data_IF_960784475435
#
_entry.id   IF_960784475435
#
_cell.length_a   1.000
_cell.length_b   1.000
_cell.length_c   1.000
_cell.angle_alpha   90.00
_cell.angle_beta   90.00
_cell.angle_gamma   90.00
#
_symmetry.space_group_name_H-M   'P 1'
#
loop_
_entity.id
_entity.type
_entity.pdbx_description
1 polymer ?
#
# COMPACT_ATOMS: atom_id res chain seq x y z
N UNK A 1 28.42 -3.80 -19.52
CA UNK A 1 27.15 -3.03 -19.46
C UNK A 1 26.38 -2.00 -20.34
N UNK A 2 27.45 -0.93 -20.81
CA UNK A 2 26.55 0.01 -22.06
C UNK A 2 26.16 -0.53 -22.92
N UNK A 3 26.73 -1.65 -23.77
CA UNK A 3 26.43 -2.13 -25.11
C UNK A 3 25.39 -2.99 -24.68
N UNK A 4 25.07 -3.46 -23.50
CA UNK A 4 23.72 -4.46 -23.31
C UNK A 4 22.74 -3.50 -22.76
N UNK A 5 22.80 -2.35 -22.03
CA UNK A 5 22.02 -1.97 -21.88
C UNK A 5 21.27 -0.69 -23.05
N UNK A 6 22.33 -0.47 -24.06
CA UNK A 6 21.56 0.08 -25.39
C UNK A 6 20.84 -1.38 -26.14
N UNK A 7 21.40 -2.44 -26.16
CA UNK A 7 20.46 -3.48 -27.07
C UNK A 7 19.39 -3.25 -26.32
N UNK A 8 18.90 -3.51 -25.00
CA UNK A 8 17.72 -3.65 -24.19
C UNK A 8 17.14 -2.34 -24.52
N UNK A 9 17.35 -1.27 -24.39
CA UNK A 9 16.92 -0.28 -24.87
C UNK A 9 16.26 0.04 -25.74
N UNK A 10 16.65 -0.34 -27.33
CA UNK A 10 16.12 0.15 -28.76
C UNK A 10 15.59 -1.61 -28.83
N UNK A 11 15.85 -2.07 -28.26
CA UNK A 11 14.55 -3.49 -27.94
C UNK A 11 13.19 -2.98 -26.94
N UNK A 12 13.45 -2.20 -26.14
CA UNK A 12 12.38 -1.96 -25.29
C UNK A 12 11.78 -0.66 -26.08
N UNK A 13 12.34 -0.24 -26.57
CA UNK A 13 11.27 1.13 -27.77
C UNK A 13 10.78 0.38 -28.77
N UNK A 14 11.49 -0.57 -29.25
CA UNK A 14 10.86 -1.58 -30.45
C UNK A 14 9.70 -2.31 -29.78
N UNK A 15 9.38 -2.88 -29.05
CA UNK A 15 8.81 -3.71 -27.93
C UNK A 15 7.64 -2.64 -27.10
N UNK A 16 7.70 -1.05 -27.21
CA UNK A 16 6.71 -0.81 -26.45
C UNK A 16 6.69 -0.84 -24.96
N UNK A 17 7.87 -1.21 -24.79
CA UNK A 17 7.73 -1.25 -22.37
C UNK A 17 7.24 -0.05 -22.27
N UNK A 18 7.11 -0.46 -20.95
CA UNK A 18 6.64 0.68 -19.80
C UNK A 18 7.78 2.04 -20.08
N UNK A 19 7.75 3.57 -19.90
CA UNK A 19 8.49 4.03 -19.92
C UNK A 19 9.75 3.89 -18.70
N UNK A 20 9.01 3.52 -17.32
CA UNK A 20 10.06 3.31 -16.57
C UNK A 20 11.25 2.56 -16.53
N UNK A 21 10.57 1.48 -17.24
CA UNK A 21 11.82 0.60 -17.48
C UNK A 21 12.99 0.72 -18.70
N UNK A 22 12.50 1.51 -19.49
CA UNK A 22 13.44 2.53 -20.85
C UNK A 22 14.46 3.62 -19.85
N UNK A 23 14.00 4.27 -18.75
CA UNK A 23 15.00 4.99 -18.16
C UNK A 23 15.23 4.56 -17.77
N UNK A 24 15.14 3.22 -16.52
CA UNK A 24 16.20 2.53 -15.35
C UNK A 24 17.23 1.78 -16.66
N UNK A 25 17.04 1.47 -17.98
CA UNK A 25 17.96 0.57 -18.53
C UNK A 25 18.46 1.77 -19.09
N UNK A 26 18.29 3.11 -19.69
CA UNK A 26 18.90 4.52 -19.64
C UNK A 26 20.36 4.85 -18.91
N UNK A 27 19.27 4.93 -16.98
CA UNK A 27 20.48 5.07 -15.84
C UNK A 27 21.64 4.04 -15.75
N UNK A 28 21.02 2.57 -16.10
CA UNK A 28 22.68 2.11 -16.03
C UNK A 28 23.33 1.95 -17.24
N UNK A 29 22.89 2.29 -18.16
CA UNK A 29 24.22 2.87 -19.14
C UNK A 29 24.83 3.55 -18.97
N UNK A 30 24.48 4.97 -17.87
CA UNK A 30 24.93 6.03 -17.88
C UNK A 30 26.10 5.75 -17.10
N UNK A 31 25.33 5.10 -15.90
CA UNK A 31 26.64 4.25 -15.03
C UNK A 31 27.72 3.68 -15.49
N UNK A 32 27.28 2.74 -16.63
CA UNK A 32 28.54 2.06 -17.00
C UNK A 32 29.90 2.69 -17.98
N UNK A 33 29.03 3.98 -18.56
CA UNK A 33 29.98 4.96 -19.21
C UNK A 33 30.55 5.91 -17.95
N UNK A 34 30.46 5.89 -16.78
CA UNK A 34 31.22 6.68 -16.33
C UNK A 34 32.37 5.94 -15.10
N UNK A 35 31.19 4.54 -14.96
CA UNK A 35 32.42 3.63 -14.56
C UNK A 35 33.57 3.28 -15.25
N UNK A 36 33.46 3.28 -16.99
CA UNK A 36 34.54 3.03 -18.14
C UNK A 36 35.69 4.34 -17.63
N UNK A 37 34.98 5.29 -17.57
CA UNK A 37 35.91 6.49 -17.68
C UNK A 37 36.54 6.68 -16.25
N UNK A 38 35.95 6.93 -15.38
CA UNK A 38 36.78 6.24 -14.04
C UNK A 38 37.61 5.70 -13.74
N UNK A 39 37.55 4.57 -14.08
CA UNK A 39 38.74 3.17 -14.19
C UNK A 39 39.47 3.90 -15.76
N UNK A 40 39.05 3.91 -16.52
CA UNK A 40 40.53 4.92 -17.61
C UNK A 40 41.14 6.21 -16.95
N UNK A 41 40.50 6.45 -16.26
CA UNK A 41 41.50 7.97 -15.80
C UNK A 41 41.53 8.43 -14.14
N UNK A 42 41.12 7.49 -13.31
CA UNK A 42 41.17 7.60 -11.92
C UNK A 42 40.66 9.33 -11.39
N UNK A 43 40.27 9.90 -12.04
CA UNK A 43 39.84 11.61 -11.77
C UNK A 43 39.06 11.96 -10.76
N UNK A 44 39.05 12.55 -9.53
CA UNK A 44 37.89 12.64 -8.71
C UNK A 44 36.59 13.03 -9.83
N UNK A 45 36.74 13.66 -10.42
CA UNK A 45 35.44 14.13 -11.75
C UNK A 45 34.76 12.74 -12.32
N UNK A 46 35.63 11.65 -12.65
CA UNK A 46 35.30 10.63 -12.80
C UNK A 46 34.57 9.68 -11.87
N UNK A 47 35.25 9.41 -10.78
CA UNK A 47 34.65 8.94 -9.50
C UNK A 47 33.18 9.64 -9.22
N UNK A 48 32.88 11.08 -9.37
CA UNK A 48 31.39 11.48 -9.02
C UNK A 48 30.61 10.76 -10.17
N UNK A 49 31.34 11.23 -11.42
CA UNK A 49 30.43 10.12 -12.66
C UNK A 49 29.88 8.79 -12.88
N UNK A 50 30.79 8.01 -11.43
CA UNK A 50 30.24 6.58 -11.36
C UNK A 50 29.55 6.77 -10.64
N UNK A 51 29.95 7.08 -9.53
CA UNK A 51 28.44 7.23 -7.77
C UNK A 51 27.50 7.66 -8.34
N UNK A 52 27.57 8.93 -8.71
CA UNK A 52 26.15 10.06 -8.45
C UNK A 52 24.99 9.20 -9.53
N UNK A 53 25.18 8.68 -10.52
CA UNK A 53 24.30 7.69 -11.37
C UNK A 53 23.68 6.45 -10.45
N UNK A 54 24.91 5.98 -10.14
CA UNK A 54 23.96 5.00 -9.26
C UNK A 54 23.79 5.25 -8.41
N UNK A 55 23.55 6.26 -7.38
CA UNK A 55 22.39 6.80 -6.42
C UNK A 55 21.37 6.97 -7.34
N UNK A 56 21.67 8.16 -8.05
CA UNK A 56 20.05 8.57 -8.57
C UNK A 56 19.10 7.70 -9.47
N UNK A 57 20.11 6.27 -9.96
CA UNK A 57 19.39 5.14 -10.45
C UNK A 57 18.44 4.18 -9.36
N UNK A 58 19.07 4.14 -7.96
CA UNK A 58 19.00 3.77 -7.09
C UNK A 58 17.67 4.57 -6.81
N UNK A 59 17.78 5.89 -6.47
CA UNK A 59 16.49 6.86 -6.26
C UNK A 59 15.12 6.56 -7.39
N UNK A 60 15.66 6.30 -8.41
CA UNK A 60 14.33 6.40 -9.61
C UNK A 60 13.63 4.72 -9.35
N UNK A 61 14.10 4.07 -8.93
CA UNK A 61 13.70 2.53 -8.62
C UNK A 61 12.92 2.46 -7.19
N UNK A 62 13.29 3.61 -6.46
CA UNK A 62 12.78 3.32 -5.25
C UNK A 62 11.55 4.14 -5.39
N UNK A 63 11.24 5.47 -6.08
CA UNK A 63 10.11 5.85 -6.37
C UNK A 63 9.65 5.12 -7.10
N UNK A 64 9.55 4.38 -8.51
CA UNK A 64 8.63 3.55 -8.72
C UNK A 64 8.08 2.16 -8.25
N UNK A 65 9.38 1.59 -6.66
CA UNK A 65 8.44 0.64 -5.84
C UNK A 65 7.94 1.09 -5.08
N UNK A 66 7.50 2.59 -4.62
CA UNK A 66 6.91 3.18 -3.69
C UNK A 66 5.62 2.55 -3.73
N UNK A 67 5.01 2.45 -4.86
CA UNK A 67 3.51 1.85 -4.72
C UNK A 67 3.25 0.45 -4.19
N UNK A 68 4.51 -0.53 -4.44
CA UNK A 68 4.42 -1.71 -4.00
C UNK A 68 4.66 -1.58 -2.44
N UNK A 69 5.24 -1.17 -2.09
CA UNK A 69 5.70 -0.67 -0.93
C UNK A 69 4.70 -0.41 -0.46
N UNK A 70 4.09 0.56 -0.73
CA UNK A 70 2.50 1.77 0.02
C UNK A 70 1.50 0.13 0.00
N UNK A 71 1.26 -0.26 -1.10
CA UNK A 71 0.37 -1.60 -1.14
C UNK A 71 0.52 -2.54 -0.15
N UNK A 72 1.64 -2.89 -0.36
CA UNK A 72 2.16 -4.27 0.95
C UNK A 72 1.80 -3.68 2.33
N UNK A 73 2.34 -2.32 2.72
CA UNK A 73 2.28 -1.95 4.05
C UNK A 73 0.87 -1.94 4.34
N UNK A 74 -0.04 -1.56 3.56
CA UNK A 74 -1.44 -0.80 3.53
C UNK A 74 -1.74 -2.39 4.06
N UNK A 75 -1.61 -3.58 3.30
CA UNK A 75 -2.61 -4.84 3.18
C UNK A 75 -2.02 -5.03 4.87
N UNK A 76 -0.33 -4.99 5.20
CA UNK A 76 -0.50 -5.83 6.72
C UNK A 76 -1.10 -5.09 7.45
N UNK A 77 -1.47 -3.30 7.59
CA UNK A 77 -2.41 -2.41 8.29
C UNK A 77 -3.81 -3.04 8.34
N UNK A 78 -4.24 -3.49 7.38
CA UNK A 78 -5.22 -4.34 7.65
C UNK A 78 -5.81 -5.20 7.78
N UNK A 79 -4.45 -5.90 7.82
CA UNK A 79 -4.42 -7.65 8.54
C UNK A 79 -4.59 -7.69 9.80
N UNK A 80 -3.29 -6.81 10.33
CA UNK A 80 -3.07 -6.18 11.42
C UNK A 80 -4.16 -6.01 12.73
N UNK A 81 -4.84 -5.12 11.85
CA UNK A 81 -6.25 -4.63 12.49
C UNK A 81 -7.20 -5.63 12.95
N UNK A 82 -7.76 -6.52 11.81
CA UNK A 82 -8.38 -7.66 11.82
C UNK A 82 -8.23 -8.57 12.67
N UNK A 83 -6.70 -8.82 12.99
CA UNK A 83 -6.08 -9.71 13.75
C UNK A 83 -6.46 -9.38 15.37
N UNK A 84 -6.17 -8.20 15.29
CA UNK A 84 -6.29 -7.56 16.68
C UNK A 84 -7.73 -7.55 17.25
N UNK A 85 -8.76 -6.77 16.26
CA UNK A 85 -10.44 -6.81 16.21
C UNK A 85 -10.65 -8.68 17.11
N UNK A 86 -10.06 -9.29 16.20
CA UNK A 86 -10.70 -10.97 16.18
C UNK A 86 -10.06 -11.21 18.18
N UNK A 87 -9.12 -10.74 18.32
CA UNK A 87 -8.35 -11.16 19.64
C UNK A 87 -9.43 -10.52 20.76
N UNK A 88 -9.82 -9.28 20.30
CA UNK A 88 -10.24 -8.38 21.58
C UNK A 88 -11.87 -8.89 21.33
N UNK A 89 -12.30 -9.13 20.68
CA UNK A 89 -13.83 -9.74 20.52
C UNK A 89 -13.47 -10.94 21.37
N UNK A 90 -12.29 -12.23 21.10
CA UNK A 90 -12.19 -13.44 21.91
C UNK A 90 -11.90 -13.27 23.53
N UNK A 91 -11.52 -12.05 23.61
CA UNK A 91 -11.18 -11.78 25.00
C UNK A 91 -12.08 -10.93 26.10
N UNK A 92 -13.11 -10.24 24.99
CA UNK A 92 -14.79 -9.75 25.62
C UNK A 92 -15.71 -10.85 26.25
N UNK A 93 -15.88 -11.10 27.45
CA UNK A 93 -16.75 -12.11 27.96
C UNK A 93 -18.33 -12.23 28.01
N UNK A 94 -18.46 -10.42 27.55
CA UNK A 94 -20.14 -10.02 27.32
C UNK A 94 -20.36 -10.05 26.35
N UNK A 95 -20.91 -10.57 25.01
CA UNK A 95 -20.99 -10.58 24.07
C UNK A 95 -22.86 -9.43 23.86
N UNK A 96 -22.82 -8.49 23.04
CA UNK A 96 -24.32 -8.01 22.58
C UNK A 96 -24.71 -7.81 21.39
N UNK A 97 -25.72 -8.05 20.95
CA UNK A 97 -26.18 -8.19 19.51
C UNK A 97 -26.25 -6.71 18.44
N UNK A 98 -26.10 -5.71 19.41
CA UNK A 98 -25.45 -4.31 18.89
C UNK A 98 -24.08 -4.36 18.44
N UNK A 99 -23.32 -5.02 19.55
CA UNK A 99 -21.69 -5.17 19.18
C UNK A 99 -21.32 -6.02 17.78
N UNK A 100 -22.36 -7.10 17.90
CA UNK A 100 -21.99 -8.02 16.29
C UNK A 100 -22.40 -7.10 15.38
N UNK A 101 -23.57 -6.41 15.40
CA UNK A 101 -24.00 -5.54 14.43
C UNK A 101 -22.95 -4.46 13.83
N UNK A 102 -22.50 -3.99 14.75
CA UNK A 102 -21.24 -3.48 14.30
C UNK A 102 -19.37 -3.81 13.67
N UNK A 103 -19.95 -5.36 14.25
CA UNK A 103 -18.31 -6.22 13.88
C UNK A 103 -18.61 -6.44 11.87
N UNK A 104 -19.97 -7.00 12.13
CA UNK A 104 -20.50 -7.22 11.08
C UNK A 104 -20.35 -6.04 9.87
N UNK A 105 -20.66 -4.60 10.29
CA UNK A 105 -20.61 -3.45 9.07
C UNK A 105 -19.22 -3.20 8.97
N UNK A 106 -18.30 -3.41 9.96
CA UNK A 106 -17.17 -3.18 9.89
C UNK A 106 -16.49 -3.84 8.98
N UNK A 107 -16.61 -5.31 9.07
CA UNK A 107 -16.18 -5.92 7.85
C UNK A 107 -16.54 -5.86 6.77
N UNK A 108 -18.00 -5.38 6.66
CA UNK A 108 -19.05 -5.54 5.22
C UNK A 108 -18.21 -4.25 4.41
N UNK A 109 -17.45 -3.29 5.42
CA UNK A 109 -16.72 -1.79 4.54
C UNK A 109 -15.49 -2.06 4.29
N UNK A 110 -14.74 -3.03 4.76
CA UNK A 110 -13.57 -3.36 4.45
C UNK A 110 -13.78 -4.48 3.32
N UNK A 111 -14.64 -5.03 3.24
CA UNK A 111 -14.78 -5.62 1.90
C UNK A 111 -15.44 -4.89 0.35
N UNK A 112 -16.03 -4.35 0.81
CA UNK A 112 -16.28 -3.09 0.03
C UNK A 112 -15.29 -2.50 -0.16
N UNK A 113 -15.02 -1.98 0.30
CA UNK A 113 -13.56 -0.87 0.17
C UNK A 113 -12.62 -1.77 -0.77
N UNK A 114 -12.15 -3.30 -0.81
CA UNK A 114 -11.41 -3.81 -1.29
C UNK A 114 -11.79 -4.01 -2.67
N UNK A 115 -13.35 -4.13 -2.99
CA UNK A 115 -13.91 -4.33 -4.12
C UNK A 115 -13.88 -3.38 -5.30
N UNK A 116 -13.80 -1.78 -4.70
CA UNK A 116 -13.86 -0.59 -5.26
C UNK A 116 -12.11 -0.82 -5.23
N UNK A 117 -11.15 -0.83 -4.66
CA UNK A 117 -9.69 -0.74 -5.34
C UNK A 117 -9.46 -1.53 -6.16
N UNK A 118 -9.78 -3.14 -6.05
CA UNK A 118 -9.68 -3.80 -6.93
C UNK A 118 -10.42 -3.57 -8.60
N UNK A 119 -11.67 -3.38 -8.48
CA UNK A 119 -12.10 -2.65 -9.85
C UNK A 119 -11.60 -1.35 -10.23
N UNK A 120 -11.53 -0.48 -9.64
CA UNK A 120 -10.15 0.98 -10.04
C UNK A 120 -9.38 0.25 -10.71
N UNK A 121 -8.10 -0.22 -10.04
CA UNK A 121 -7.17 -1.17 -10.50
C UNK A 121 -7.25 -1.56 -11.96
N UNK A 122 -8.49 -2.88 -12.27
CA UNK A 122 -8.15 -3.51 -13.17
C UNK A 122 -9.06 -2.60 -13.85
N UNK A 123 -10.43 -1.96 -14.29
CA UNK A 123 -11.43 -1.11 -15.12
C UNK A 123 -10.94 0.21 -14.97
N UNK A 124 -9.46 0.64 -14.93
CA UNK A 124 -9.35 2.30 -15.28
C UNK A 124 -9.18 2.94 -16.11
N UNK A 125 -8.83 2.26 -17.29
CA UNK A 125 -9.17 2.40 -18.73
C UNK A 125 -10.29 2.09 -19.41
N UNK A 126 -11.22 0.92 -19.15
CA UNK A 126 -12.72 0.91 -19.48
C UNK A 126 -13.29 1.93 -18.82
N UNK A 127 -13.62 2.90 -17.26
CA UNK A 127 -13.98 3.53 -17.07
C UNK A 127 -13.70 5.23 -17.00
N UNK A 128 -12.38 4.99 -17.93
CA UNK A 128 -11.75 6.67 -18.21
C UNK A 128 -12.13 6.61 -19.80
N UNK A 129 -12.48 5.67 -20.09
CA UNK A 129 -12.68 5.80 -21.74
C UNK A 129 -14.33 5.82 -22.10
N UNK A 130 -15.30 5.73 -21.21
CA UNK A 130 -16.88 6.11 -21.22
C UNK A 130 -17.20 7.67 -21.22
N UNK A 131 -17.44 8.47 -22.32
CA UNK A 131 -17.83 9.35 -22.10
C UNK A 131 -19.00 9.78 -21.26
N UNK A 132 -19.89 9.12 -20.77
CA UNK A 132 -20.84 9.19 -20.24
C UNK A 132 -20.80 9.65 -18.93
N UNK A 133 -19.87 9.02 -17.99
CA UNK A 133 -19.59 9.19 -16.23
C UNK A 133 -18.58 8.04 -16.00
N UNK A 134 -17.78 8.58 -15.30
CA UNK A 134 -16.44 8.11 -14.25
C UNK A 134 -16.75 7.89 -12.86
N UNK A 135 -17.16 6.82 -12.53
CA UNK A 135 -17.57 6.71 -11.03
C UNK A 135 -16.44 6.98 -9.93
N UNK A 136 -15.19 7.12 -10.24
CA UNK A 136 -14.20 7.20 -9.56
C UNK A 136 -13.86 6.38 -8.03
N UNK A 137 -13.82 5.24 -8.85
CA UNK A 137 -14.26 4.14 -7.76
C UNK A 137 -12.77 4.34 -6.64
N UNK A 138 -11.97 4.88 -6.68
CA UNK A 138 -10.39 5.28 -5.79
C UNK A 138 -11.00 6.28 -5.22
N UNK A 139 -12.37 7.51 -5.13
CA UNK A 139 -12.21 8.32 -4.34
C UNK A 139 -13.60 7.52 -3.35
N UNK A 140 -14.43 6.17 -4.01
CA UNK A 140 -15.09 5.71 -2.85
C UNK A 140 -14.36 4.87 -2.09
N UNK A 141 -13.52 4.30 -2.28
CA UNK A 141 -12.07 3.55 -1.66
C UNK A 141 -12.15 4.56 -0.60
N UNK A 142 -11.32 5.79 -0.49
CA UNK A 142 -10.92 6.60 0.60
C UNK A 142 -12.28 6.48 1.41
N UNK A 143 -13.13 7.44 1.03
CA UNK A 143 -14.59 7.19 1.97
C UNK A 143 -14.90 6.23 2.34
N UNK A 144 -14.88 4.73 2.13
CA UNK A 144 -15.32 3.98 2.41
C UNK A 144 -14.12 3.58 3.49
N UNK A 145 -12.83 3.49 3.57
CA UNK A 145 -12.04 3.37 4.17
C UNK A 145 -12.12 4.21 5.60
N UNK A 146 -12.61 5.41 5.55
CA UNK A 146 -12.35 6.54 6.33
C UNK A 146 -13.77 5.69 7.03
N UNK A 147 -14.94 5.16 6.81
CA UNK A 147 -15.69 4.98 7.32
C UNK A 147 -15.37 3.63 8.69
N UNK A 148 -14.84 3.03 7.30
CA UNK A 148 -14.22 1.85 8.11
C UNK A 148 -13.35 2.05 9.24
N UNK A 149 -12.56 2.32 9.18
CA UNK A 149 -11.52 3.37 10.15
C UNK A 149 -12.55 3.75 11.44
N UNK A 150 -13.57 4.94 11.32
CA UNK A 150 -14.40 4.78 12.35
C UNK A 150 -14.77 3.75 12.70
N UNK A 151 -15.92 2.74 12.11
CA UNK A 151 -16.56 2.03 13.23
C UNK A 151 -15.82 0.73 13.99
N UNK A 152 -14.37 1.02 13.26
CA UNK A 152 -13.18 -0.64 14.16
C UNK A 152 -13.47 0.60 15.51
N UNK A 153 -13.30 1.76 15.59
CA UNK A 153 -12.76 2.82 16.76
C UNK A 153 -14.22 2.49 17.76
N UNK A 154 -15.16 2.84 17.00
CA UNK A 154 -16.13 2.42 17.86
C UNK A 154 -16.13 1.34 17.94
N UNK A 155 -16.25 0.33 17.69
CA UNK A 155 -17.08 -1.25 18.00
C UNK A 155 -15.57 -1.72 18.97
N UNK A 156 -14.44 -0.97 19.27
CA UNK A 156 -13.23 -1.30 19.94
C UNK A 156 -13.55 -0.52 21.39
N UNK A 157 -14.16 0.57 21.14
CA UNK A 157 -14.50 1.35 22.76
C UNK A 157 -15.87 0.71 23.16
N UNK A 158 -16.92 0.36 22.66
CA UNK A 158 -17.79 -0.42 22.73
C UNK A 158 -17.45 -2.01 23.58
N UNK A 159 -16.74 -2.62 23.02
CA UNK A 159 -16.19 -3.86 23.66
C UNK A 159 -15.48 -3.48 24.65
N UNK A 160 -14.52 -2.20 25.31
CA UNK A 160 -14.06 -2.07 26.51
C UNK A 160 -14.89 -1.88 27.47
N UNK A 161 -15.84 -0.10 27.13
CA UNK A 161 -16.82 -0.34 28.08
C UNK A 161 -17.93 -1.45 28.19
N UNK A 162 -18.38 -2.16 27.74
CA UNK A 162 -18.71 -4.00 27.89
C UNK A 162 -17.94 -4.85 28.61
N UNK A 163 -16.58 -4.48 28.89
CA UNK A 163 -15.94 -5.43 29.63
C UNK A 163 -15.95 -4.89 30.98
N UNK A 164 -15.57 -3.42 31.29
CA UNK A 164 -15.54 -2.70 32.43
C UNK A 164 -16.80 -2.75 33.34
N UNK A 165 -17.89 -3.04 32.49
CA UNK A 165 -19.66 -3.03 33.37
C UNK A 165 -19.42 -4.32 33.89
N UNK A 166 -19.28 -5.44 33.24
CA UNK A 166 -19.03 -6.57 33.50
C UNK A 166 -18.38 -6.79 34.39
N UNK A 167 -16.77 -6.42 34.43
CA UNK A 167 -16.05 -6.35 35.97
C UNK A 167 -16.81 -5.51 36.71
N UNK A 168 -17.53 -4.45 36.98
CA UNK A 168 -18.18 -3.82 38.27
C UNK A 168 -19.62 -4.57 38.28
N UNK A 169 -20.42 -5.15 37.74
CA UNK A 169 -21.34 -6.00 37.99
C UNK A 169 -20.80 -7.19 38.95
N UNK A 170 -19.45 -7.93 38.37
CA UNK A 170 -19.48 -8.61 39.21
C UNK A 170 -18.41 -8.68 40.59
N UNK A 171 -18.20 -7.51 40.68
CA UNK A 171 -17.72 -6.70 42.15
C UNK A 171 -18.78 -6.99 42.77
N UNK A 172 -19.82 -5.95 42.36
CA UNK A 172 -21.15 -5.66 43.57
C UNK A 172 -22.04 -6.51 43.91
N UNK A 173 -21.97 -8.52 42.96
CA UNK A 173 -22.26 -9.28 43.87
C UNK A 173 -21.41 -9.98 44.47
N UNK A 174 -20.36 -9.73 44.60
CA UNK A 174 -19.41 -10.80 45.32
C UNK A 174 -19.24 -9.92 46.72
N UNK A 175 -19.84 -8.60 46.90
CA UNK A 175 -19.52 -7.68 48.25
C UNK A 175 -21.20 -7.37 48.91
N UNK A 176 -22.28 -7.88 48.08
CA UNK A 176 -23.57 -7.87 48.97
C UNK A 176 -24.27 -9.34 49.29
#
# INVERSE_FOLDING_TARGET
MCLLAAILFIRGLHNKIENRFLLLLLSFGIVGLGSAYFHGTLTHFGQMADELPMVYSMIIWCLQTFVIIFQVHFALMVTGAVIKLFFLYRQTQHHTNKMIYLIIADVSLIVSALICWILDQQLCERMNSVDAFNPQLHAWWHVISALDCHFGIVCGEAMRLLSIKYQQHQIKHAHG
#
